data_IF_681468414068
#
_entry.id   IF_681468414068
#
_cell.length_a   1.000
_cell.length_b   1.000
_cell.length_c   1.000
_cell.angle_alpha   90.00
_cell.angle_beta   90.00
_cell.angle_gamma   90.00
#
_symmetry.space_group_name_H-M   'P 1'
#
loop_
_entity.id
_entity.type
_entity.pdbx_description
1 polymer ?
#
# COMPACT_ATOMS: atom_id res chain seq x y z
N UNK A 1 -8.93 -10.52 -10.74
CA UNK A 1 -7.79 -11.01 -9.97
C UNK A 1 -7.82 -10.39 -8.26
N UNK A 2 -7.80 -10.65 -7.15
CA UNK A 2 -7.44 -9.76 -6.12
C UNK A 2 -6.13 -9.69 -5.48
N UNK A 3 -5.60 -8.43 -5.31
CA UNK A 3 -4.62 -8.37 -5.05
C UNK A 3 -4.81 -7.33 -4.17
N UNK A 4 -3.80 -7.60 -2.55
CA UNK A 4 -3.61 -6.63 -1.92
C UNK A 4 -2.02 -7.02 -1.46
N UNK A 5 -1.89 -5.46 -1.00
CA UNK A 5 -0.94 -5.48 0.02
C UNK A 5 -0.60 -3.96 0.68
N UNK A 6 0.37 -4.22 1.54
CA UNK A 6 0.55 -2.80 2.67
C UNK A 6 1.12 -1.72 2.27
N UNK A 7 0.69 -0.34 2.07
CA UNK A 7 1.42 0.63 1.69
C UNK A 7 2.35 1.32 1.82
N UNK A 8 3.15 1.17 1.37
CA UNK A 8 4.35 1.96 2.16
C UNK A 8 4.56 3.61 2.28
N UNK A 9 3.93 4.04 1.10
CA UNK A 9 3.06 5.31 0.95
C UNK A 9 2.81 6.10 2.19
N UNK A 10 2.12 5.71 3.38
CA UNK A 10 1.53 6.13 4.48
C UNK A 10 2.70 6.46 5.33
N UNK A 11 1.45 7.68 5.96
CA UNK A 11 2.07 8.51 7.05
C UNK A 11 3.16 8.10 7.91
N UNK A 12 2.97 7.05 8.40
CA UNK A 12 3.90 6.40 9.59
C UNK A 12 4.83 5.76 9.13
N UNK A 13 5.04 5.22 7.98
CA UNK A 13 6.01 4.81 7.46
C UNK A 13 7.17 6.02 7.43
N UNK A 14 6.44 7.05 6.23
CA UNK A 14 7.25 8.34 6.12
C UNK A 14 7.83 9.07 7.08
N UNK A 15 7.09 9.03 8.06
CA UNK A 15 7.34 9.85 9.33
C UNK A 15 8.64 8.62 10.21
N UNK A 16 8.35 7.72 10.29
CA UNK A 16 9.12 6.52 10.73
C UNK A 16 10.97 7.03 9.97
N UNK A 17 10.86 6.66 8.75
CA UNK A 17 12.08 6.83 7.78
C UNK A 17 12.58 8.84 8.26
N UNK A 18 11.91 9.51 7.95
CA UNK A 18 12.45 10.72 8.01
C UNK A 18 12.20 11.76 9.65
N UNK A 19 12.03 10.45 10.76
CA UNK A 19 12.57 11.05 12.20
C UNK A 19 14.04 9.63 12.69
N UNK A 20 14.14 8.98 11.88
CA UNK A 20 14.23 7.81 12.68
C UNK A 20 15.74 7.03 11.55
N UNK A 21 15.26 7.25 10.53
CA UNK A 21 15.99 6.63 9.34
C UNK A 21 16.62 5.51 8.86
N UNK A 22 15.47 4.90 9.54
CA UNK A 22 15.27 3.26 9.75
C UNK A 22 14.38 2.82 8.86
N UNK A 23 14.51 1.59 8.39
CA UNK A 23 13.27 1.19 7.68
C UNK A 23 12.16 0.75 8.72
N UNK A 24 10.92 1.26 8.02
CA UNK A 24 9.63 1.13 9.21
C UNK A 24 9.20 -0.08 9.08
N UNK A 25 8.57 -0.16 9.91
CA UNK A 25 8.38 -1.66 10.99
C UNK A 25 6.61 -1.14 11.21
N UNK A 26 5.94 -1.70 10.61
CA UNK A 26 4.86 -1.50 10.51
C UNK A 26 4.01 -3.01 11.15
N UNK A 27 2.51 -2.98 11.93
CA UNK A 27 1.89 -4.27 11.97
C UNK A 27 1.19 -4.59 10.85
N UNK A 28 1.23 -4.23 9.50
CA UNK A 28 1.25 -4.68 8.54
C UNK A 28 2.26 -4.67 7.65
N UNK A 29 3.59 -4.59 8.32
CA UNK A 29 4.91 -5.26 8.11
C UNK A 29 5.90 -5.35 9.03
N UNK A 30 5.21 -6.66 9.94
CA UNK A 30 6.13 -7.14 10.89
C UNK A 30 7.65 -7.34 10.83
N UNK A 31 8.14 -7.68 9.67
CA UNK A 31 9.58 -8.34 9.64
C UNK A 31 10.22 -6.99 9.98
N UNK A 32 11.66 -7.15 10.62
CA UNK A 32 13.22 -6.50 10.51
C UNK A 32 13.30 -6.81 8.63
N UNK A 33 14.09 -5.19 8.38
CA UNK A 33 14.56 -5.38 7.21
C UNK A 33 15.50 -6.39 6.39
N UNK A 34 16.60 -7.09 7.43
CA UNK A 34 17.01 -8.15 6.96
C UNK A 34 16.30 -9.34 7.18
N UNK A 35 15.48 -9.61 7.64
CA UNK A 35 14.66 -10.98 8.05
C UNK A 35 13.37 -10.81 7.18
N UNK A 36 12.97 -10.38 6.14
CA UNK A 36 11.96 -10.39 5.32
C UNK A 36 11.89 -11.28 4.07
N UNK A 37 11.36 -12.42 4.53
CA UNK A 37 10.57 -13.32 3.04
C UNK A 37 9.88 -12.62 1.98
N UNK A 38 10.57 -12.37 1.29
CA UNK A 38 10.25 -11.73 -0.34
C UNK A 38 9.23 -11.10 -0.48
N UNK A 39 9.01 -9.83 0.14
CA UNK A 39 8.49 -8.49 0.69
C UNK A 39 9.22 -7.48 -0.52
N UNK A 40 7.92 -7.04 -1.73
CA UNK A 40 8.68 -6.10 -2.44
C UNK A 40 7.23 -5.24 -1.20
N UNK A 41 8.14 -3.70 -1.56
CA UNK A 41 8.09 -2.45 -0.70
C UNK A 41 7.48 -1.36 -2.22
N UNK A 42 5.87 -1.42 -2.09
CA UNK A 42 5.58 -0.23 -3.01
C UNK A 42 4.91 0.94 -2.38
N UNK A 43 4.15 1.87 -3.11
CA UNK A 43 3.02 2.36 -3.01
C UNK A 43 2.02 2.06 -4.37
N UNK A 44 0.28 2.40 -3.56
CA UNK A 44 -0.45 2.54 -4.36
C UNK A 44 -0.41 3.00 -5.17
N UNK A 45 0.70 4.19 -5.43
CA UNK A 45 1.03 5.13 -6.86
C UNK A 45 2.19 4.26 -8.05
N UNK A 46 2.76 3.38 -7.43
CA UNK A 46 3.91 2.62 -8.44
C UNK A 46 2.61 1.06 -8.68
N UNK A 47 1.94 0.37 -8.04
CA UNK A 47 1.36 -0.16 -8.79
C UNK A 47 0.14 0.34 -9.81
N UNK A 48 -0.23 1.04 -9.01
CA UNK A 48 -1.50 2.05 -10.25
C UNK A 48 -0.42 2.37 -11.76
N UNK A 49 0.86 2.54 -11.90
CA UNK A 49 1.41 2.92 -12.85
C UNK A 49 2.02 1.36 -13.28
N UNK A 50 2.25 0.25 -12.82
CA UNK A 50 2.31 -0.98 -13.11
C UNK A 50 1.18 -1.30 -13.99
N UNK A 51 0.14 -0.90 -13.30
CA UNK A 51 -0.95 -1.22 -13.69
C UNK A 51 -1.27 -1.00 -15.05
N UNK A 52 -1.05 0.14 -15.03
CA UNK A 52 -0.94 1.35 -16.63
C UNK A 52 -0.10 0.87 -17.86
N UNK A 53 1.33 0.38 -17.07
CA UNK A 53 2.23 -0.28 -18.00
C UNK A 53 1.71 -1.18 -18.49
N UNK A 54 1.09 -2.18 -18.17
CA UNK A 54 0.75 -3.91 -18.32
C UNK A 54 -0.25 -3.44 -18.86
N UNK A 55 -1.18 -2.67 -18.97
CA UNK A 55 -3.16 -2.86 -19.69
C UNK A 55 -3.72 -3.91 -19.02
N UNK A 56 -3.23 -3.73 -17.41
CA UNK A 56 -4.36 -4.21 -16.51
C UNK A 56 -5.27 -3.48 -16.07
N UNK A 57 -6.94 -3.94 -16.10
CA UNK A 57 -7.92 -2.89 -16.01
C UNK A 57 -8.03 -3.33 -14.12
N UNK A 58 -8.42 -2.09 -13.50
CA UNK A 58 -8.87 -1.46 -12.05
C UNK A 58 -10.28 -1.82 -11.94
N UNK A 59 -11.02 -2.86 -11.76
CA UNK A 59 -12.05 -2.78 -11.69
C UNK A 59 -12.48 -2.32 -10.66
N UNK A 60 -12.23 -2.54 -9.37
CA UNK A 60 -12.48 -1.88 -8.06
C UNK A 60 -11.09 -1.83 -7.20
N UNK A 61 -10.97 -0.48 -6.41
CA UNK A 61 -9.76 0.02 -5.41
C UNK A 61 -10.55 0.33 -4.05
N UNK A 62 -9.91 -0.33 -3.00
CA UNK A 62 -10.57 0.27 -2.16
C UNK A 62 -9.49 0.28 -0.64
N UNK A 63 -9.15 0.97 -0.17
CA UNK A 63 -7.97 1.38 1.19
C UNK A 63 -8.71 1.17 1.89
N UNK A 64 -8.17 0.56 3.15
CA UNK A 64 -8.33 0.33 4.34
C UNK A 64 -7.19 0.66 5.01
N UNK A 65 -8.64 0.77 6.13
CA UNK A 65 -7.18 1.27 7.78
C UNK A 65 -7.00 -0.08 8.12
N UNK A 66 -6.16 0.00 9.13
CA UNK A 66 -6.02 -1.10 10.17
C UNK A 66 -6.48 -1.99 10.41
N UNK A 67 -8.09 -1.67 11.13
CA UNK A 67 -8.88 -2.42 11.27
C UNK A 67 -10.05 -2.51 10.11
N UNK A 68 -9.11 -2.96 9.02
CA UNK A 68 -9.91 -3.55 8.17
C UNK A 68 -11.87 -2.84 7.61
N UNK A 69 -11.32 -1.63 8.42
CA UNK A 69 -12.67 -0.88 8.12
C UNK A 69 -12.28 0.04 6.28
N UNK A 70 -12.90 0.26 5.75
CA UNK A 70 -13.50 1.25 4.93
C UNK A 70 -13.00 2.36 5.07
N UNK A 71 -11.95 3.11 4.43
CA UNK A 71 -11.46 4.84 5.16
C UNK A 71 -12.34 5.36 4.09
N UNK A 72 -13.42 6.33 5.04
CA UNK A 72 -14.46 6.79 4.59
C UNK A 72 -14.15 8.86 4.53
N UNK A 73 -12.86 8.51 4.91
CA UNK A 73 -12.21 10.43 4.52
C UNK A 73 -12.15 10.71 3.88
N UNK A 74 -12.23 11.93 3.45
CA UNK A 74 -12.01 12.96 1.80
C UNK A 74 -10.90 11.74 1.13
N UNK A 75 -11.68 11.79 -0.19
CA UNK A 75 -10.56 11.37 -0.95
C UNK A 75 -9.07 11.28 -1.64
N UNK A 76 -8.61 12.64 -0.71
CA UNK A 76 -7.66 13.47 -0.60
C UNK A 76 -6.70 12.57 0.01
N UNK A 77 -5.66 12.10 -1.36
CA UNK A 77 -4.29 11.40 -0.73
C UNK A 77 -4.41 10.14 -0.16
N UNK A 78 -5.25 8.91 -1.12
CA UNK A 78 -5.10 7.64 -0.37
C UNK A 78 -3.85 6.72 -0.17
N UNK A 79 -2.70 7.28 -0.52
CA UNK A 79 -1.06 7.32 -0.26
C UNK A 79 -0.55 7.69 0.61
N UNK A 80 -1.24 8.65 1.28
CA UNK A 80 -0.78 9.02 2.19
C UNK A 80 -0.95 8.37 3.26
N UNK A 81 -2.79 8.25 3.57
CA UNK A 81 -3.45 7.69 4.38
C UNK A 81 -3.69 6.49 4.59
N UNK A 82 -3.61 5.80 3.31
CA UNK A 82 -4.28 4.41 3.21
C UNK A 82 -3.03 3.71 3.54
N UNK A 83 -3.56 2.28 4.69
CA UNK A 83 -2.35 1.65 5.20
C UNK A 83 -2.24 0.09 4.43
N UNK A 84 -3.92 -0.19 3.94
CA UNK A 84 -3.50 -1.41 3.35
C UNK A 84 -4.49 -1.28 1.89
N UNK A 85 -3.85 -1.43 0.69
CA UNK A 85 -4.65 -1.65 -0.25
C UNK A 85 -4.96 -2.64 -0.74
N UNK A 86 -6.54 -2.93 -1.33
CA UNK A 86 -7.36 -3.64 -1.96
C UNK A 86 -7.11 -3.15 -3.53
N UNK A 87 -7.26 -4.44 -4.40
CA UNK A 87 -7.38 -4.24 -5.85
C UNK A 87 -7.87 -4.94 -6.41
N UNK A 88 -9.09 -5.29 -6.82
CA UNK A 88 -9.78 -6.26 -7.72
C UNK A 88 -9.53 -5.98 -9.38
N UNK A 89 -8.65 -6.53 -9.80
CA UNK A 89 -7.98 -6.47 -11.18
C UNK A 89 -9.06 -7.49 -12.38
N UNK A 90 -9.46 -7.20 -13.49
CA UNK A 90 -10.26 -7.68 -14.50
C UNK A 90 -9.10 -7.76 -15.35
N UNK A 91 -9.17 -8.85 -16.33
CA UNK A 91 -9.04 -9.04 -18.00
C UNK A 91 -9.09 -8.46 -19.32
N UNK A 92 -9.14 -7.56 -19.58
CA UNK A 92 -9.28 -7.40 -20.75
C UNK A 92 -9.15 -8.42 -21.83
#
# INVERSE_FOLDING_TARGET
GIVTFPNFGFWRCRLQVALQGLMPVAKTLPYQWYNTPNVHLFTIRDFEELCRSKRIDVLQRMVLDHAHRPWQGPRLWPNLLGEIALYRLGRA
#
